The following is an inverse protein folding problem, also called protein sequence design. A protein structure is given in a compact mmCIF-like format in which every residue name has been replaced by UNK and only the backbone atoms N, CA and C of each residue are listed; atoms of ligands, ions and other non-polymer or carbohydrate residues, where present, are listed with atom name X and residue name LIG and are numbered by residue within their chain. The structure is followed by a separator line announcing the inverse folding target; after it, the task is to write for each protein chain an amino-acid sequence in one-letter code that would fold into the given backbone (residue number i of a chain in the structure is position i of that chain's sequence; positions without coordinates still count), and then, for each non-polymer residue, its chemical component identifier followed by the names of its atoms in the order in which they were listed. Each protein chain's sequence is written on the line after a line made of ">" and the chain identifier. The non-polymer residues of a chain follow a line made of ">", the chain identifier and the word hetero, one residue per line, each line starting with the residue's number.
data_IF_613465549283
#
_entry.id   IF_613465549283
#
_cell.length_a   1.000
_cell.length_b   1.000
_cell.length_c   1.000
_cell.angle_alpha   90.00
_cell.angle_beta   90.00
_cell.angle_gamma   90.00
#
_symmetry.space_group_name_H-M   'P 1'
#
loop_
_entity.id
_entity.type
_entity.pdbx_description
1 polymer ?
#
# COMPACT_ATOMS: atom_id res chain seq x y z
N UNK A 1 -18.14 -18.80 -0.35
CA UNK A 1 -17.74 -19.11 -2.20
C UNK A 1 -16.24 -19.76 -2.33
N UNK A 2 -15.72 -20.22 -0.73
CA UNK A 2 -14.48 -20.91 -0.92
C UNK A 2 -14.51 -22.22 -0.25
N UNK A 3 -15.12 -23.38 0.43
CA UNK A 3 -15.19 -23.91 1.62
C UNK A 3 -13.93 -24.57 2.05
N UNK A 4 -12.45 -23.70 1.54
CA UNK A 4 -11.11 -23.75 2.37
C UNK A 4 -10.73 -22.99 2.83
N UNK A 5 -10.24 -23.26 4.28
CA UNK A 5 -9.73 -22.43 4.84
C UNK A 5 -10.13 -22.04 6.24
N UNK A 6 -9.82 -21.89 7.46
CA UNK A 6 -10.69 -21.75 8.93
C UNK A 6 -10.23 -20.33 8.57
N UNK A 7 -11.70 -19.66 9.16
CA UNK A 7 -12.29 -18.03 9.39
C UNK A 7 -11.23 -17.07 10.07
N UNK A 8 -10.50 -17.91 11.22
CA UNK A 8 -9.51 -17.41 11.93
C UNK A 8 -8.18 -16.89 10.73
N UNK A 9 -7.67 -17.25 9.70
CA UNK A 9 -6.37 -16.61 9.24
C UNK A 9 -6.83 -16.02 7.42
N UNK A 10 -8.08 -16.38 7.73
CA UNK A 10 -8.37 -14.95 6.58
C UNK A 10 -8.51 -13.67 7.07
N UNK A 11 -9.17 -13.85 8.46
CA UNK A 11 -9.64 -12.64 9.09
C UNK A 11 -7.84 -12.03 9.66
N UNK A 12 -6.91 -13.16 10.37
CA UNK A 12 -5.88 -12.55 9.95
C UNK A 12 -4.87 -12.01 8.99
N UNK A 13 -5.13 -12.32 7.90
CA UNK A 13 -4.29 -11.97 7.05
C UNK A 13 -5.07 -10.53 6.46
N UNK A 14 -6.19 -10.07 6.74
CA UNK A 14 -7.04 -9.11 6.09
C UNK A 14 -5.93 -8.11 6.97
N UNK A 15 -6.15 -8.56 8.57
CA UNK A 15 -5.58 -7.55 9.31
C UNK A 15 -4.30 -6.86 9.17
N UNK A 16 -3.41 -8.32 8.87
CA UNK A 16 -2.02 -8.03 8.37
C UNK A 16 -1.56 -6.80 7.43
N UNK A 17 -2.66 -6.83 5.94
CA UNK A 17 -2.22 -6.57 5.20
C UNK A 17 -2.97 -4.83 5.53
N UNK A 18 -4.26 -4.50 6.15
CA UNK A 18 -4.77 -3.14 6.18
C UNK A 18 -3.93 -2.55 7.32
N UNK A 19 -3.24 -3.34 8.11
CA UNK A 19 -2.48 -2.54 9.31
C UNK A 19 -1.34 -2.56 9.18
N UNK A 20 -0.47 -3.44 8.88
CA UNK A 20 0.91 -3.67 8.46
C UNK A 20 1.04 -2.45 6.92
N UNK A 21 0.35 -2.42 6.16
CA UNK A 21 0.46 -1.91 5.08
C UNK A 21 0.42 -0.03 5.51
N UNK A 22 -0.84 0.11 6.10
CA UNK A 22 -1.39 1.22 6.90
C UNK A 22 -0.31 1.90 7.31
N UNK A 23 0.66 1.05 8.48
CA UNK A 23 2.05 1.46 9.74
C UNK A 23 2.93 1.74 8.89
N UNK A 24 3.28 0.94 7.42
CA UNK A 24 4.76 1.38 6.76
C UNK A 24 4.46 2.98 6.23
N UNK A 25 3.20 3.15 5.63
CA UNK A 25 2.82 4.33 5.17
C UNK A 25 2.80 5.54 5.50
N UNK A 26 1.97 5.16 6.96
CA UNK A 26 1.42 6.39 7.85
C UNK A 26 2.37 7.45 7.77
N UNK A 27 3.38 7.43 8.15
CA UNK A 27 4.93 8.23 8.20
C UNK A 27 5.58 8.90 6.86
N UNK A 28 4.72 8.09 5.61
CA UNK A 28 5.69 8.60 4.45
C UNK A 28 5.47 10.03 3.94
N UNK A 29 5.75 11.11 3.55
CA UNK A 29 5.83 11.78 2.79
C UNK A 29 5.48 11.66 1.40
N UNK A 30 4.93 12.12 0.74
CA UNK A 30 3.90 11.41 -0.63
C UNK A 30 3.58 12.95 -1.42
N UNK A 31 3.33 14.31 -1.03
CA UNK A 31 3.16 14.99 -1.66
C UNK A 31 3.53 16.39 -1.32
N UNK A 32 4.32 17.19 -2.24
CA UNK A 32 5.19 18.42 -2.17
C UNK A 32 6.68 18.52 -1.68
N UNK A 33 7.23 18.88 -1.23
CA UNK A 33 8.65 18.69 -1.29
C UNK A 33 8.65 17.76 -0.32
N UNK A 34 9.35 16.50 -0.79
CA UNK A 34 9.79 14.97 -0.21
C UNK A 34 11.06 15.16 0.75
N UNK A 35 12.03 15.75 -0.24
CA UNK A 35 13.56 15.33 0.44
C UNK A 35 13.96 16.81 -0.22
N UNK A 36 14.87 18.00 0.10
CA UNK A 36 15.36 18.56 0.20
C UNK A 36 17.58 18.23 0.22
N UNK A 37 18.07 17.50 -0.97
CA UNK A 37 19.57 17.37 -0.83
C UNK A 37 20.54 18.73 -1.34
N UNK A 38 20.60 19.37 -0.16
CA UNK A 38 21.37 20.97 -0.55
C UNK A 38 23.06 20.74 -1.33
N UNK A 39 23.73 19.41 -0.37
CA UNK A 39 25.32 19.13 -1.41
C UNK A 39 25.06 18.74 -2.69
N UNK A 40 24.03 18.41 -3.22
CA UNK A 40 23.14 18.31 -4.58
C UNK A 40 22.35 19.63 -5.45
N UNK A 41 21.84 20.91 -4.68
CA UNK A 41 21.18 21.32 -5.08
C UNK A 41 20.12 21.20 -5.69
N UNK A 42 19.14 19.60 -4.89
CA UNK A 42 18.55 18.99 -5.12
C UNK A 42 16.68 19.21 -4.67
N UNK A 43 16.24 19.56 -5.36
CA UNK A 43 14.31 18.69 -4.92
C UNK A 43 13.89 17.87 -5.10
N UNK A 44 13.20 16.96 -4.47
CA UNK A 44 12.63 15.58 -4.79
C UNK A 44 10.81 15.86 -4.33
N UNK A 45 10.43 16.43 -5.17
CA UNK A 45 8.79 16.86 -4.99
C UNK A 45 8.12 15.73 -5.77
N UNK A 46 7.11 15.42 -4.42
CA UNK A 46 6.16 14.14 -4.98
C UNK A 46 4.83 14.58 -5.65
N UNK A 47 4.78 13.91 -6.39
CA UNK A 47 3.60 14.92 -7.40
C UNK A 47 2.57 13.12 -7.88
N UNK A 48 1.32 13.13 -7.35
CA UNK A 48 0.31 11.95 -7.76
C UNK A 48 0.35 11.59 -9.15
N UNK A 49 0.75 10.32 -9.66
CA UNK A 49 0.93 9.43 -11.14
C UNK A 49 -1.05 9.90 -11.92
N UNK A 50 -1.77 9.77 -10.91
CA UNK A 50 -3.33 10.09 -11.50
C UNK A 50 -4.11 8.81 -11.34
N UNK A 51 -4.26 8.16 -12.27
CA UNK A 51 -5.15 7.03 -12.53
C UNK A 51 -4.48 5.38 -12.09
N UNK A 52 -4.51 4.76 -11.38
CA UNK A 52 -3.57 3.41 -11.38
C UNK A 52 -5.11 2.68 -11.71
N UNK A 53 -4.56 1.16 -12.64
CA UNK A 53 -5.84 0.57 -13.36
C UNK A 53 -4.49 -0.40 -12.22
N UNK A 54 -5.59 -1.46 -11.28
CA UNK A 54 -5.06 -2.52 -10.85
C UNK A 54 -5.46 -3.81 -11.35
N UNK A 55 -4.83 -4.78 -11.73
CA UNK A 55 -4.92 -6.07 -11.96
C UNK A 55 -4.64 -6.83 -10.75
N UNK A 56 -6.29 -7.47 -10.32
CA UNK A 56 -6.41 -8.06 -9.07
C UNK A 56 -6.25 -9.64 -9.94
N UNK A 57 -5.47 -10.35 -9.05
CA UNK A 57 -5.12 -11.78 -9.35
C UNK A 57 -6.34 -12.61 -8.29
N UNK A 58 -7.27 -13.91 -9.36
CA UNK A 58 -8.42 -14.64 -8.69
C UNK A 58 -7.87 -15.51 -7.25
N UNK A 59 -6.41 -15.62 -6.90
CA UNK A 59 -6.22 -16.44 -6.11
C UNK A 59 -5.78 -15.54 -4.79
N UNK A 60 -5.77 -14.16 -4.51
CA UNK A 60 -5.79 -12.94 -3.70
C UNK A 60 -7.04 -11.96 -3.97
N UNK A 61 -8.05 -12.27 -3.92
CA UNK A 61 -8.74 -10.89 -4.61
C UNK A 61 -9.14 -9.89 -3.27
N UNK A 62 -9.40 -10.59 -2.02
CA UNK A 62 -9.47 -9.43 -0.90
C UNK A 62 -7.98 -8.35 -0.42
N UNK A 63 -7.32 -9.39 -0.29
CA UNK A 63 -5.75 -8.94 -0.10
C UNK A 63 -5.17 -8.23 -0.96
N UNK A 64 -5.35 -7.95 -2.32
CA UNK A 64 -4.52 -7.42 -2.99
C UNK A 64 -5.44 -5.52 -3.23
N UNK A 65 -6.71 -5.42 -3.02
CA UNK A 65 -7.57 -4.46 -2.86
C UNK A 65 -7.70 -3.84 -1.68
N UNK A 66 -7.34 -4.25 -0.50
CA UNK A 66 -6.72 -4.03 1.14
C UNK A 66 -5.72 -3.12 1.16
#
# INVERSE_FOLDING_TARGET
>A
ETGFGNAEDKTTKNLFASQGVAEAVRGMKTVGLLREVPEKKLWEIGVPVGVIAAIVPSTNPTSTVC
#
